data_IF_446397863264
#
_entry.id   IF_446397863264
#
_cell.length_a   1.000
_cell.length_b   1.000
_cell.length_c   1.000
_cell.angle_alpha   90.00
_cell.angle_beta   90.00
_cell.angle_gamma   90.00
#
_symmetry.space_group_name_H-M   'P 1'
#
loop_
_entity.id
_entity.type
_entity.pdbx_description
1 polymer ?
#
# COMPACT_ATOMS: atom_id res chain seq x y z
N UNK A 1 60.41 33.95 -7.31
CA UNK A 1 58.89 33.52 -7.42
C UNK A 1 58.40 32.54 -8.77
N UNK A 2 58.13 31.45 -7.55
CA UNK A 2 58.06 30.34 -8.57
C UNK A 2 56.47 29.62 -8.63
N UNK A 3 56.36 29.57 -9.68
CA UNK A 3 55.01 29.10 -10.46
C UNK A 3 54.54 27.57 -10.21
N UNK A 4 54.27 26.89 -9.06
CA UNK A 4 53.80 25.75 -9.38
C UNK A 4 52.30 25.36 -10.27
N UNK A 5 52.67 24.76 -11.42
CA UNK A 5 51.31 24.43 -12.21
C UNK A 5 50.56 23.12 -12.28
N UNK A 6 50.22 22.99 -10.94
CA UNK A 6 49.65 21.81 -10.74
C UNK A 6 48.54 21.30 -12.05
N UNK A 7 48.85 20.52 -13.06
CA UNK A 7 47.66 19.85 -14.31
C UNK A 7 47.13 18.88 -12.75
N UNK A 8 45.87 18.83 -12.52
CA UNK A 8 44.93 18.05 -12.07
C UNK A 8 44.30 17.28 -13.41
N UNK A 9 44.41 15.67 -13.36
CA UNK A 9 44.11 14.96 -14.31
C UNK A 9 42.69 15.09 -14.30
N UNK A 10 42.22 15.26 -16.05
CA UNK A 10 40.33 14.82 -16.12
C UNK A 10 40.10 13.21 -16.16
N UNK A 11 39.60 13.05 -15.43
CA UNK A 11 39.34 11.97 -15.24
C UNK A 11 37.76 11.56 -16.05
N UNK A 12 37.48 11.26 -17.34
CA UNK A 12 36.01 11.04 -17.77
C UNK A 12 35.43 10.52 -17.18
N UNK A 13 34.12 11.22 -16.45
CA UNK A 13 33.05 10.43 -15.81
C UNK A 13 32.13 9.32 -17.05
N UNK A 14 32.66 8.28 -17.01
CA UNK A 14 31.67 7.11 -17.85
C UNK A 14 30.91 6.78 -17.34
N UNK A 15 29.47 7.55 -17.70
CA UNK A 15 28.51 7.25 -17.03
C UNK A 15 28.30 5.72 -17.73
N UNK A 16 28.36 4.60 -16.38
CA UNK A 16 27.70 3.24 -16.88
C UNK A 16 26.01 3.46 -17.20
N UNK A 17 25.67 3.61 -17.98
CA UNK A 17 24.05 3.36 -18.36
C UNK A 17 23.66 2.33 -18.05
N UNK A 18 23.30 1.61 -17.08
CA UNK A 18 22.77 0.50 -16.69
C UNK A 18 21.10 0.56 -16.93
N UNK A 19 20.56 -0.64 -17.40
CA UNK A 19 19.35 -0.43 -17.87
C UNK A 19 18.49 -0.32 -16.78
N UNK A 20 17.29 0.12 -17.10
CA UNK A 20 16.35 0.41 -16.07
C UNK A 20 15.78 -0.57 -15.80
N UNK A 21 16.01 -0.87 -13.93
CA UNK A 21 15.50 -1.65 -13.51
C UNK A 21 13.65 -1.75 -13.34
N UNK A 22 12.91 -2.86 -13.75
CA UNK A 22 11.74 -2.93 -14.52
C UNK A 22 11.27 -3.69 -13.17
N UNK A 23 10.10 -3.25 -12.54
CA UNK A 23 9.84 -3.69 -11.18
C UNK A 23 8.50 -4.19 -11.36
N UNK A 24 8.04 -4.96 -10.85
CA UNK A 24 6.80 -6.21 -10.93
C UNK A 24 5.90 -5.46 -9.88
N UNK A 25 4.64 -5.33 -10.21
CA UNK A 25 3.77 -5.15 -9.45
C UNK A 25 2.54 -5.95 -9.42
N UNK A 26 1.69 -5.94 -8.12
CA UNK A 26 0.93 -6.54 -8.23
C UNK A 26 -0.69 -5.88 -7.86
N UNK A 27 -1.86 -6.54 -8.20
CA UNK A 27 -3.07 -5.60 -7.96
C UNK A 27 -4.27 -6.65 -7.37
N UNK A 28 -4.92 -6.37 -6.43
CA UNK A 28 -5.83 -7.06 -5.85
C UNK A 28 -6.90 -6.65 -5.68
N UNK A 29 -7.70 -7.02 -5.73
CA UNK A 29 -9.64 -6.57 -5.95
C UNK A 29 -9.80 -6.04 -4.85
N UNK A 30 -10.29 -4.76 -4.65
CA UNK A 30 -9.94 -3.25 -4.12
C UNK A 30 -10.75 -3.84 -3.10
N UNK A 31 -11.90 -4.19 -2.74
CA UNK A 31 -12.82 -5.11 -1.50
C UNK A 31 -12.56 -6.01 -1.36
N UNK A 32 -11.44 -6.52 -1.30
CA UNK A 32 -11.02 -8.06 -0.52
C UNK A 32 -11.28 -7.85 0.83
N UNK A 33 -11.25 -7.06 1.46
CA UNK A 33 -11.15 -7.02 3.31
C UNK A 33 -12.47 -7.15 3.56
N UNK A 34 -13.38 -6.45 2.38
CA UNK A 34 -14.88 -6.95 2.92
C UNK A 34 -15.48 -8.28 2.58
N UNK A 35 -14.46 -8.94 1.51
CA UNK A 35 -14.75 -10.54 1.94
C UNK A 35 -14.17 -11.00 2.54
N UNK A 36 -13.20 -11.03 3.34
CA UNK A 36 -12.68 -12.07 4.41
C UNK A 36 -13.34 -11.75 6.04
N UNK A 37 -14.18 -10.04 5.74
CA UNK A 37 -14.82 -10.03 6.94
C UNK A 37 -16.32 -10.60 6.71
N UNK A 38 -17.22 -10.81 5.98
CA UNK A 38 -18.19 -11.36 5.29
C UNK A 38 -18.18 -13.12 5.70
N UNK A 39 -17.04 -13.63 5.19
CA UNK A 39 -16.47 -14.90 5.32
C UNK A 39 -16.63 -15.28 6.59
N UNK A 40 -15.73 -14.36 7.46
CA UNK A 40 -15.06 -14.83 8.94
C UNK A 40 -16.77 -14.30 9.88
N UNK A 41 -17.81 -13.43 9.16
CA UNK A 41 -18.91 -12.84 9.88
C UNK A 41 -20.21 -14.11 9.50
N UNK A 42 -19.85 -15.30 8.86
CA UNK A 42 -20.90 -16.20 8.44
C UNK A 42 -21.97 -15.69 7.85
N UNK A 43 -21.67 -14.03 7.38
CA UNK A 43 -22.55 -13.75 5.88
C UNK A 43 -22.74 -14.63 4.84
N UNK A 44 -21.29 -14.99 4.17
CA UNK A 44 -21.10 -15.38 3.50
C UNK A 44 -20.39 -17.05 3.23
N UNK A 45 -20.44 -18.49 3.11
CA UNK A 45 -19.60 -19.43 3.22
C UNK A 45 -17.99 -19.17 2.38
N UNK A 46 -17.70 -18.80 1.81
CA UNK A 46 -16.84 -18.68 0.88
C UNK A 46 -17.38 -17.66 -0.58
N UNK A 47 -16.12 -16.99 -0.79
CA UNK A 47 -16.10 -15.87 -1.89
C UNK A 47 -14.67 -16.30 -2.70
N UNK A 48 -14.43 -15.96 -4.09
CA UNK A 48 -13.29 -15.75 -4.56
C UNK A 48 -12.70 -14.13 -5.02
N UNK A 49 -11.91 -14.22 -4.43
CA UNK A 49 -10.79 -12.79 -4.51
C UNK A 49 -9.99 -13.02 -6.16
N UNK A 50 -9.95 -11.85 -7.03
CA UNK A 50 -9.03 -11.96 -7.32
C UNK A 50 -7.70 -10.91 -7.68
N UNK A 51 -6.62 -11.74 -7.37
CA UNK A 51 -5.24 -11.22 -7.54
C UNK A 51 -4.41 -11.16 -9.13
N UNK A 52 -3.34 -10.01 -9.41
CA UNK A 52 -3.49 -9.88 -10.58
C UNK A 52 -1.66 -9.41 -10.63
N UNK A 53 -1.00 -10.17 -11.48
CA UNK A 53 0.45 -9.49 -11.23
C UNK A 53 0.46 -9.09 -12.48
N UNK A 54 1.92 -8.14 -12.64
CA UNK A 54 2.10 -7.57 -13.61
C UNK A 54 3.72 -7.30 -13.48
N UNK A 55 4.21 -7.20 -15.16
CA UNK A 55 5.52 -7.31 -15.13
C UNK A 55 5.68 -6.46 -16.48
N UNK A 56 6.27 -5.59 -16.91
CA UNK A 56 6.83 -5.22 -18.61
C UNK A 56 7.46 -6.33 -19.23
N UNK A 57 7.39 -5.99 -20.70
CA UNK A 57 7.85 -7.50 -21.25
C UNK A 57 7.29 -8.72 -20.78
N UNK A 58 6.50 -9.48 -19.76
CA UNK A 58 5.95 -10.34 -19.64
C UNK A 58 4.01 -10.35 -19.45
N UNK A 59 3.94 -11.69 -20.14
CA UNK A 59 2.59 -11.58 -19.65
C UNK A 59 1.80 -11.40 -18.81
N UNK A 60 0.63 -10.79 -18.42
CA UNK A 60 0.04 -10.87 -17.04
C UNK A 60 -0.35 -11.98 -16.55
N UNK A 61 0.01 -12.37 -15.48
CA UNK A 61 -0.91 -13.14 -14.73
C UNK A 61 -2.31 -12.86 -13.60
N UNK A 62 -3.26 -13.77 -13.99
CA UNK A 62 -4.61 -13.11 -13.33
C UNK A 62 -4.86 -14.21 -12.70
N UNK A 63 -5.02 -14.68 -11.47
CA UNK A 63 -5.96 -16.09 -10.47
C UNK A 63 -6.95 -15.27 -9.68
N UNK A 64 -7.74 -16.24 -8.89
CA UNK A 64 -8.29 -16.34 -7.73
C UNK A 64 -7.97 -16.86 -6.41
N UNK A 65 -8.15 -16.36 -5.68
CA UNK A 65 -7.82 -16.98 -4.02
C UNK A 65 -9.75 -17.21 -3.11
N UNK A 66 -9.45 -18.59 -3.71
CA UNK A 66 -10.62 -18.83 -2.61
C UNK A 66 -10.56 -18.47 -0.90
N UNK A 67 -11.37 -17.53 -0.16
CA UNK A 67 -11.77 -17.38 1.31
C UNK A 67 -12.89 -17.96 1.57
N UNK A 68 -12.61 -18.75 2.34
CA UNK A 68 -13.61 -19.52 3.23
C UNK A 68 -13.29 -20.04 4.50
N UNK A 69 -14.49 -19.97 5.95
CA UNK A 69 -14.28 -20.82 6.86
C UNK A 69 -13.54 -21.80 6.91
N UNK A 70 -12.39 -21.75 7.56
CA UNK A 70 -11.30 -23.33 7.84
C UNK A 70 -12.27 -24.10 8.74
N UNK A 71 -12.43 -25.66 8.42
CA UNK A 71 -12.82 -26.52 9.06
C UNK A 71 -12.81 -27.07 10.46
N UNK A 72 -11.49 -26.87 10.60
CA UNK A 72 -10.85 -27.34 12.13
C UNK A 72 -10.71 -26.48 13.48
N UNK A 73 -11.07 -25.11 13.35
CA UNK A 73 -12.51 -24.66 14.55
C UNK A 73 -11.70 -23.66 14.53
N UNK A 74 -11.95 -22.61 15.61
CA UNK A 74 -11.23 -21.22 15.83
C UNK A 74 -11.46 -20.46 14.16
N UNK A 75 -11.74 -18.80 14.52
CA UNK A 75 -12.32 -18.23 13.36
C UNK A 75 -11.11 -17.94 12.25
N UNK A 76 -10.87 -18.89 11.59
CA UNK A 76 -9.70 -18.98 11.00
C UNK A 76 -10.17 -19.30 9.73
N UNK A 77 -9.38 -18.25 8.29
CA UNK A 77 -9.66 -18.57 7.06
C UNK A 77 -8.87 -18.97 6.78
N UNK A 78 -9.20 -20.11 5.50
CA UNK A 78 -8.72 -20.94 4.67
C UNK A 78 -8.43 -20.04 3.39
N UNK A 79 -7.66 -19.87 2.40
CA UNK A 79 -6.91 -19.28 1.57
C UNK A 79 -6.43 -20.53 0.74
N UNK A 80 -7.45 -20.89 -0.93
CA UNK A 80 -6.87 -21.25 -1.63
C UNK A 80 -6.39 -20.89 -2.86
N UNK A 81 -5.26 -20.25 -3.21
CA UNK A 81 -5.15 -19.76 -4.25
C UNK A 81 -4.43 -20.64 -5.47
N UNK A 82 -5.51 -20.28 -6.53
CA UNK A 82 -5.37 -20.82 -8.12
C UNK A 82 -4.74 -20.04 -9.30
N UNK A 83 -4.51 -20.91 -10.35
CA UNK A 83 -4.18 -19.98 -11.31
C UNK A 83 -3.02 -19.01 -11.36
N UNK A 84 -1.47 -19.63 -10.75
CA UNK A 84 -0.12 -19.29 -10.52
C UNK A 84 -0.21 -17.72 -9.61
N UNK A 85 -0.96 -17.55 -8.55
CA UNK A 85 -0.97 -16.68 -7.65
C UNK A 85 -1.06 -17.39 -6.42
N UNK A 86 -0.24 -16.90 -5.50
CA UNK A 86 -0.59 -17.31 -4.09
C UNK A 86 -0.95 -15.46 -3.42
N UNK A 87 -1.55 -16.48 -2.35
CA UNK A 87 -1.87 -14.89 -1.35
C UNK A 87 -1.58 -15.54 0.21
N UNK A 88 -0.98 -15.18 1.25
CA UNK A 88 -0.99 -14.82 2.73
C UNK A 88 -1.22 -14.25 3.36
N UNK A 89 -1.92 -14.98 4.65
CA UNK A 89 -2.49 -13.86 5.58
C UNK A 89 -1.72 -14.05 6.88
N UNK A 90 -1.12 -13.09 7.12
CA UNK A 90 -0.33 -12.42 8.05
C UNK A 90 -0.92 -12.37 9.87
N UNK A 91 -1.97 -11.13 9.04
CA UNK A 91 -2.89 -10.69 10.97
C UNK A 91 -4.19 -10.01 9.47
N UNK A 92 -4.82 -9.09 10.33
CA UNK A 92 -6.11 -8.61 9.86
C UNK A 92 -5.79 -7.72 9.01
N UNK A 93 -4.97 -7.19 8.72
CA UNK A 93 -4.11 -5.75 8.00
C UNK A 93 -2.93 -6.21 6.87
N UNK A 94 -2.40 -7.14 7.08
CA UNK A 94 -1.35 -7.47 6.64
C UNK A 94 -1.62 -8.79 5.39
N UNK A 95 -0.98 -8.98 4.62
CA UNK A 95 -1.20 -9.76 3.70
C UNK A 95 0.42 -10.12 2.65
N UNK A 96 0.52 -11.55 2.18
CA UNK A 96 1.85 -11.26 1.03
C UNK A 96 1.23 -11.95 -0.18
N UNK A 97 1.43 -11.48 -0.97
CA UNK A 97 1.21 -11.87 -2.71
C UNK A 97 1.80 -12.55 -3.53
N UNK A 98 2.06 -13.17 -4.11
CA UNK A 98 3.12 -13.77 -4.71
C UNK A 98 2.70 -14.08 -5.69
N UNK A 99 3.58 -14.04 -7.20
CA UNK A 99 3.13 -14.73 -8.19
C UNK A 99 4.45 -14.77 -9.05
N UNK A 100 4.71 -16.52 -8.76
CA UNK A 100 6.15 -17.03 -9.16
C UNK A 100 6.51 -17.03 -10.69
N UNK A 101 5.70 -17.06 -11.88
CA UNK A 101 6.00 -16.53 -12.93
C UNK A 101 6.49 -15.01 -13.53
N UNK A 102 6.21 -14.36 -12.56
CA UNK A 102 6.93 -12.82 -12.45
C UNK A 102 7.97 -12.42 -11.57
N UNK A 103 8.47 -13.62 -10.85
CA UNK A 103 9.77 -13.42 -10.19
C UNK A 103 8.90 -12.58 -8.74
N UNK A 104 7.83 -12.36 -8.67
CA UNK A 104 7.59 -11.62 -7.02
C UNK A 104 7.39 -13.09 -6.56
N UNK A 105 8.16 -12.99 -4.95
CA UNK A 105 7.74 -14.07 -4.18
C UNK A 105 6.78 -13.84 -3.18
N UNK A 106 7.19 -12.41 -2.53
CA UNK A 106 5.90 -12.17 -1.77
C UNK A 106 5.89 -10.62 -1.38
N UNK A 107 5.21 -9.93 -2.24
CA UNK A 107 5.00 -8.64 -2.24
C UNK A 107 3.93 -8.14 -0.95
N UNK A 108 4.21 -7.34 -0.04
CA UNK A 108 3.49 -7.14 0.88
C UNK A 108 2.00 -5.83 1.07
N UNK A 109 0.95 -6.35 1.15
CA UNK A 109 -0.18 -6.03 0.80
C UNK A 109 -0.72 -5.42 2.48
N UNK A 110 -1.07 -3.98 2.29
CA UNK A 110 -1.38 -3.29 4.03
C UNK A 110 -2.75 -2.90 3.68
N UNK A 111 -3.46 -3.11 4.36
CA UNK A 111 -5.11 -3.00 4.55
C UNK A 111 -5.11 -1.28 5.50
N UNK A 112 -5.76 -0.58 5.16
CA UNK A 112 -5.42 0.67 5.87
C UNK A 112 -6.61 0.05 7.32
N UNK A 113 -5.89 0.90 8.00
CA UNK A 113 -6.26 0.27 9.91
C UNK A 113 -7.60 1.17 10.15
N UNK A 114 -7.32 2.91 9.04
CA UNK A 114 -8.26 3.84 9.78
C UNK A 114 -8.33 4.85 8.15
N UNK A 115 -9.14 5.19 8.53
CA UNK A 115 -10.04 6.48 7.38
C UNK A 115 -9.86 7.67 8.42
N UNK A 116 -9.15 9.11 8.38
CA UNK A 116 -9.49 9.76 8.64
C UNK A 116 -9.74 11.00 7.34
N UNK A 117 -10.76 11.32 8.51
CA UNK A 117 -11.80 12.38 7.17
C UNK A 117 -11.74 13.82 7.98
N UNK A 118 -11.15 14.73 6.78
CA UNK A 118 -10.75 16.12 7.36
C UNK A 118 -12.19 16.81 7.16
N UNK A 119 -13.32 16.56 7.44
CA UNK A 119 -14.31 17.30 7.22
C UNK A 119 -14.67 17.94 8.46
N UNK A 120 -14.95 19.25 9.48
CA UNK A 120 -14.80 19.47 10.27
C UNK A 120 -16.39 19.57 10.77
N UNK A 121 -16.87 19.01 12.11
CA UNK A 121 -17.75 18.48 12.51
C UNK A 121 -18.64 19.72 12.32
N UNK A 122 -19.85 20.27 11.88
CA UNK A 122 -21.02 20.38 11.90
C UNK A 122 -21.09 21.43 10.85
N UNK A 123 -19.86 21.49 9.58
CA UNK A 123 -20.47 22.34 8.65
C UNK A 123 -20.48 21.50 7.45
N UNK A 124 -21.20 22.41 6.68
CA UNK A 124 -21.97 21.60 5.15
C UNK A 124 -21.56 22.01 4.28
N UNK A 125 -19.92 21.92 4.50
CA UNK A 125 -18.90 21.88 3.46
C UNK A 125 -18.34 20.72 2.74
N UNK A 126 -18.27 21.34 1.67
CA UNK A 126 -17.54 20.73 0.46
C UNK A 126 -16.73 19.92 0.38
N UNK A 127 -16.54 18.54 -0.02
CA UNK A 127 -15.26 17.54 0.55
C UNK A 127 -14.39 18.03 -0.28
N UNK A 128 -13.54 18.92 0.25
CA UNK A 128 -11.88 19.12 -0.53
C UNK A 128 -11.28 18.12 -0.58
N UNK A 129 -10.77 18.39 -1.17
CA UNK A 129 -10.21 17.32 -2.03
C UNK A 129 -8.05 17.70 -1.83
N UNK A 130 -7.75 16.57 -1.47
CA UNK A 130 -6.82 16.75 -0.66
C UNK A 130 -5.40 16.69 -1.91
N UNK A 131 -4.60 17.74 -2.17
CA UNK A 131 -3.74 17.81 -3.10
C UNK A 131 -2.58 17.19 -2.48
N UNK A 132 -2.00 17.08 -1.41
CA UNK A 132 -0.72 16.68 -0.88
C UNK A 132 -1.18 16.51 0.78
N UNK A 133 -0.06 15.56 1.33
CA UNK A 133 -0.12 14.62 2.79
C UNK A 133 1.13 14.88 3.60
N UNK A 134 1.19 14.78 4.45
CA UNK A 134 2.15 14.55 5.45
C UNK A 134 1.85 13.99 6.74
N UNK A 135 2.78 13.16 7.16
CA UNK A 135 2.62 12.42 8.59
C UNK A 135 3.95 13.09 9.29
N UNK A 136 3.66 13.56 10.69
CA UNK A 136 4.69 13.74 11.50
C UNK A 136 5.64 12.72 11.63
N UNK A 137 6.91 13.65 12.43
CA UNK A 137 8.34 12.19 12.43
C UNK A 137 7.54 10.91 14.08
N UNK A 138 7.00 12.04 14.58
CA UNK A 138 6.14 11.15 15.83
C UNK A 138 4.71 10.27 15.59
N UNK A 139 4.56 10.42 14.16
CA UNK A 139 3.07 9.75 14.04
C UNK A 139 1.79 10.38 14.59
N UNK A 140 1.92 11.40 15.27
CA UNK A 140 0.35 12.38 15.94
C UNK A 140 -0.05 13.12 15.36
N UNK A 141 0.50 13.44 14.13
CA UNK A 141 -0.39 14.12 13.39
C UNK A 141 -0.36 13.91 11.90
N UNK A 142 -1.20 14.38 10.79
CA UNK A 142 -0.93 14.77 9.67
C UNK A 142 -1.54 15.66 8.85
N UNK A 143 -0.61 16.21 8.15
CA UNK A 143 -0.98 17.73 7.51
C UNK A 143 -1.62 17.40 6.13
N UNK A 144 -2.93 18.15 5.68
CA UNK A 144 -3.44 17.46 4.18
C UNK A 144 -3.16 19.34 3.69
N UNK A 145 -2.63 19.35 2.53
CA UNK A 145 -2.69 20.40 1.66
C UNK A 145 -4.40 20.18 0.78
N UNK A 146 -4.77 20.95 0.50
CA UNK A 146 -5.75 20.87 -0.25
C UNK A 146 -5.53 22.38 -1.41
N UNK A 147 -6.39 22.01 -2.81
CA UNK A 147 -6.26 23.04 -3.92
C UNK A 147 -6.39 24.47 -3.99
N UNK A 148 -7.33 24.76 -3.25
CA UNK A 148 -7.35 25.95 -2.51
C UNK A 148 -6.81 26.78 -1.61
N UNK A 149 -5.23 26.21 -1.54
CA UNK A 149 -4.23 26.62 -0.48
C UNK A 149 -3.82 26.50 0.68
N UNK A 150 -5.90 25.53 1.33
CA UNK A 150 -5.54 25.61 2.31
C UNK A 150 -5.02 24.76 3.23
N UNK A 151 -4.17 24.19 4.51
CA UNK A 151 -3.65 23.48 5.00
C UNK A 151 -4.20 23.48 6.55
N UNK A 152 -4.94 21.68 6.49
CA UNK A 152 -5.54 21.13 7.68
C UNK A 152 -4.83 20.19 8.34
N UNK A 153 -4.69 20.37 10.07
CA UNK A 153 -3.52 19.69 11.07
C UNK A 153 -4.76 18.92 11.48
N UNK A 154 -4.43 17.28 11.79
CA UNK A 154 -5.57 16.49 12.34
C UNK A 154 -4.32 15.68 13.17
N UNK A 155 -4.67 15.67 14.59
CA UNK A 155 -4.20 14.21 15.29
C UNK A 155 -4.58 13.31 14.75
N UNK A 156 -3.83 12.03 15.12
CA UNK A 156 -3.83 10.78 15.17
C UNK A 156 -4.19 9.84 16.02
N UNK A 157 -5.60 10.21 16.50
CA UNK A 157 -6.27 9.25 18.07
C UNK A 157 -6.02 7.77 18.12
N UNK A 158 -5.12 7.55 17.86
CA UNK A 158 -4.48 6.26 18.16
C UNK A 158 -4.50 5.90 19.35
N UNK A 159 -4.99 5.38 20.66
CA UNK A 159 -5.20 5.08 21.16
C UNK A 159 -4.60 3.35 21.22
N UNK A 160 -3.26 3.53 21.89
CA UNK A 160 -1.98 2.69 22.12
C UNK A 160 -0.83 2.68 21.29
N UNK A 161 -0.77 3.67 20.94
CA UNK A 161 0.71 4.18 19.78
C UNK A 161 1.80 4.51 21.33
N UNK A 162 2.08 3.36 22.02
CA UNK A 162 3.25 3.51 22.82
C UNK A 162 4.23 3.28 21.53
N UNK A 163 5.06 4.73 21.74
CA UNK A 163 6.34 5.30 20.68
C UNK A 163 7.54 4.39 20.61
N UNK A 164 7.69 2.68 20.39
CA UNK A 164 8.78 2.19 19.71
C UNK A 164 9.28 3.06 18.81
N UNK A 165 10.05 3.70 19.14
CA UNK A 165 11.04 4.00 18.22
C UNK A 165 11.78 3.37 17.35
N UNK A 166 11.31 2.69 16.48
CA UNK A 166 11.98 2.07 14.98
C UNK A 166 12.34 3.36 14.16
N UNK A 167 13.44 2.82 13.80
CA UNK A 167 14.45 3.53 12.67
C UNK A 167 13.34 3.50 11.48
N UNK A 168 12.32 4.85 11.40
CA UNK A 168 11.24 4.46 10.11
C UNK A 168 11.73 5.14 9.13
N UNK A 169 12.17 4.24 8.29
CA UNK A 169 12.24 4.71 6.77
C UNK A 169 10.93 4.98 6.17
N UNK A 170 11.11 6.17 5.71
CA UNK A 170 9.92 7.36 5.01
C UNK A 170 8.99 6.53 3.77
N UNK A 171 8.16 5.66 4.47
CA UNK A 171 7.35 4.57 3.62
C UNK A 171 6.91 5.57 2.71
N UNK A 172 7.19 5.04 1.14
CA UNK A 172 7.05 5.61 -0.11
C UNK A 172 5.63 5.28 -0.12
N UNK A 173 4.33 5.66 0.14
CA UNK A 173 2.95 5.65 -0.77
C UNK A 173 2.92 5.32 -2.03
N UNK A 174 2.96 4.13 -2.70
CA UNK A 174 2.73 3.96 -3.93
C UNK A 174 0.98 3.70 -4.22
N UNK A 175 -0.02 3.95 -3.22
CA UNK A 175 -1.14 3.83 -3.75
C UNK A 175 -2.12 4.78 -2.61
N UNK A 176 -2.77 6.28 -3.61
CA UNK A 176 -3.84 6.43 -3.21
C UNK A 176 -5.09 5.80 -3.27
N UNK A 177 -5.97 5.46 -2.70
CA UNK A 177 -7.21 4.85 -2.72
C UNK A 177 -7.70 6.28 -2.91
N UNK A 178 -8.41 7.00 -3.54
CA UNK A 178 -9.87 7.93 -3.38
C UNK A 178 -11.06 6.73 -3.52
N UNK A 179 -11.44 6.82 -3.11
CA UNK A 179 -12.91 6.35 -2.33
C UNK A 179 -13.94 7.77 -2.96
N UNK A 180 -14.30 7.63 -4.13
CA UNK A 180 -15.45 8.37 -4.54
C UNK A 180 -16.82 7.69 -4.18
N UNK A 181 -17.31 8.12 -2.80
CA UNK A 181 -18.90 7.40 -2.85
C UNK A 181 -19.47 8.78 -3.36
N UNK A 182 -20.41 7.33 -4.71
CA UNK A 182 -21.14 8.21 -5.73
C UNK A 182 -23.14 8.00 -4.74
N UNK A 183 -23.33 8.65 -4.17
CA UNK A 183 -24.54 8.40 -3.50
C UNK A 183 -25.56 8.76 -4.94
N UNK A 184 -26.29 7.73 -5.40
CA UNK A 184 -27.05 7.73 -6.30
C UNK A 184 -28.39 8.25 -5.48
#
# INVERSE_FOLDING_TARGET
>A
MTKIASCVPYYPFKSVMTAPTILPYVALQPDFANVFADVRDGTILAEDIYLSGYRSESPSVHGKVNVSMSSQGSQELSLEARDGVGLKRFDTHTFSASVPALGIAGATLRVPKQTISFNGEGSSVSVKRISTFDVSPDTNLVASGHLEGEVSLQGTSVAGAAALAMKRQKVHLSTILVSVTMCW
#
